data_IF_358703998728
#
_entry.id   IF_358703998728
#
_cell.length_a   1.000
_cell.length_b   1.000
_cell.length_c   1.000
_cell.angle_alpha   90.00
_cell.angle_beta   90.00
_cell.angle_gamma   90.00
#
_symmetry.space_group_name_H-M   'P 1'
#
loop_
_entity.id
_entity.type
_entity.pdbx_description
1 polymer ?
#
# COMPACT_ATOMS: atom_id res chain seq x y z
N UNK A 1 18.14 -22.91 12.62
CA UNK A 1 19.10 -23.29 12.85
C UNK A 1 20.20 -22.32 11.80
N UNK A 2 20.18 -21.76 10.80
CA UNK A 2 20.52 -20.34 10.04
C UNK A 2 20.90 -19.58 11.22
N UNK A 3 19.46 -18.80 11.33
CA UNK A 3 19.28 -17.66 12.06
C UNK A 3 19.99 -17.41 13.32
N UNK A 4 20.05 -18.98 13.99
CA UNK A 4 21.06 -19.17 15.07
C UNK A 4 22.37 -19.17 14.99
N UNK A 5 22.66 -18.98 14.34
CA UNK A 5 23.86 -19.30 13.75
C UNK A 5 24.61 -18.11 13.47
N UNK A 6 23.98 -17.47 12.41
CA UNK A 6 24.33 -16.07 12.46
C UNK A 6 23.83 -14.91 13.64
N UNK A 7 22.95 -14.81 14.43
CA UNK A 7 23.40 -14.56 15.65
C UNK A 7 24.64 -14.66 16.10
N UNK A 8 24.89 -15.90 16.51
CA UNK A 8 26.14 -16.64 17.63
C UNK A 8 27.40 -15.69 16.90
N UNK A 9 27.52 -15.77 15.63
CA UNK A 9 28.77 -16.06 14.60
C UNK A 9 28.81 -14.15 14.96
N UNK A 10 27.95 -13.23 14.47
CA UNK A 10 27.53 -12.00 14.30
C UNK A 10 27.86 -11.24 15.76
N UNK A 11 27.17 -11.38 16.87
CA UNK A 11 26.52 -11.12 17.59
C UNK A 11 25.94 -9.97 17.96
N UNK A 12 25.13 -10.39 16.63
CA UNK A 12 23.98 -9.33 16.13
C UNK A 12 22.37 -9.71 16.15
N UNK A 13 21.73 -8.81 16.50
CA UNK A 13 19.96 -9.47 16.44
C UNK A 13 19.53 -10.13 15.46
N UNK A 14 19.07 -11.12 15.50
CA UNK A 14 18.44 -10.89 13.76
C UNK A 14 16.98 -11.34 13.72
N UNK A 15 16.36 -11.16 13.08
CA UNK A 15 15.01 -10.98 12.75
C UNK A 15 14.62 -12.29 11.50
N UNK A 16 14.36 -12.64 11.30
CA UNK A 16 13.28 -13.55 10.05
C UNK A 16 12.10 -12.66 9.68
N UNK A 17 12.00 -12.79 8.16
CA UNK A 17 10.69 -12.82 7.43
C UNK A 17 10.19 -13.79 7.23
N UNK A 18 9.31 -14.47 8.04
CA UNK A 18 8.66 -15.55 7.18
C UNK A 18 7.85 -15.65 6.07
N UNK A 19 7.33 -16.79 5.33
CA UNK A 19 6.96 -17.04 4.46
C UNK A 19 5.55 -16.79 4.53
N UNK A 20 5.10 -16.91 5.40
CA UNK A 20 3.30 -16.70 5.99
C UNK A 20 3.45 -15.76 6.92
N UNK A 21 3.61 -14.44 6.26
CA UNK A 21 3.44 -13.03 7.25
C UNK A 21 2.77 -12.40 7.14
N UNK A 22 1.39 -12.66 6.63
CA UNK A 22 0.39 -12.55 6.69
C UNK A 22 -0.90 -13.08 6.09
N UNK A 23 -1.61 -13.46 7.59
CA UNK A 23 -3.09 -14.42 6.85
C UNK A 23 -3.82 -14.35 5.83
N UNK A 24 -3.48 -13.48 4.90
CA UNK A 24 -3.82 -13.52 3.67
C UNK A 24 -2.97 -14.30 2.39
N UNK A 25 -1.94 -14.58 3.07
CA UNK A 25 -1.02 -15.65 2.50
C UNK A 25 -1.34 -16.99 2.30
N UNK A 26 -1.58 -17.62 1.47
CA UNK A 26 -2.24 -19.25 0.83
C UNK A 26 -1.01 -20.05 1.83
N UNK A 27 -1.94 -20.45 2.73
CA UNK A 27 -0.68 -21.57 3.35
C UNK A 27 -1.81 -22.33 4.83
N UNK A 28 -1.31 -23.35 5.59
CA UNK A 28 -1.30 -23.68 6.41
C UNK A 28 -0.58 -22.98 7.40
N UNK A 29 -1.02 -21.68 8.16
CA UNK A 29 -0.57 -20.33 9.11
C UNK A 29 -0.54 -21.52 10.61
N UNK A 30 -1.21 -22.84 10.67
CA UNK A 30 -1.03 -23.02 11.78
C UNK A 30 0.11 -24.46 11.93
N UNK A 31 0.56 -25.31 11.46
CA UNK A 31 1.27 -26.19 10.88
C UNK A 31 2.60 -25.47 11.17
N UNK A 32 2.81 -23.73 10.09
CA UNK A 32 3.91 -23.15 10.15
C UNK A 32 4.11 -22.83 11.35
N UNK A 33 3.69 -21.92 11.92
CA UNK A 33 3.99 -21.48 13.25
C UNK A 33 4.18 -22.60 14.19
N UNK A 34 3.67 -23.64 14.64
CA UNK A 34 3.88 -24.85 14.99
C UNK A 34 5.30 -25.21 14.71
N UNK A 35 6.38 -25.39 13.55
CA UNK A 35 7.66 -25.26 12.69
C UNK A 35 8.41 -24.66 13.37
N UNK A 36 7.95 -23.17 13.47
CA UNK A 36 8.84 -22.52 13.53
C UNK A 36 9.04 -22.25 15.26
N UNK A 37 8.04 -22.75 16.08
CA UNK A 37 8.65 -22.64 17.28
C UNK A 37 9.41 -24.08 17.83
N UNK A 38 9.06 -25.02 17.10
CA UNK A 38 9.71 -26.28 17.13
C UNK A 38 11.36 -26.25 17.01
N UNK A 39 11.23 -25.49 15.75
CA UNK A 39 12.84 -25.92 14.98
C UNK A 39 13.45 -23.95 14.99
N UNK A 40 12.96 -23.19 15.21
CA UNK A 40 13.72 -21.33 15.51
C UNK A 40 13.97 -21.07 17.00
N UNK A 41 15.16 -20.67 17.58
CA UNK A 41 15.18 -20.40 18.79
C UNK A 41 14.26 -19.10 19.49
N UNK A 42 14.23 -19.34 20.65
CA UNK A 42 12.49 -17.92 20.82
C UNK A 42 13.27 -16.40 21.01
N UNK A 43 14.27 -15.94 20.61
CA UNK A 43 15.00 -14.92 20.77
C UNK A 43 15.21 -14.54 19.71
N UNK A 44 14.83 -15.24 18.77
CA UNK A 44 14.75 -14.50 17.20
C UNK A 44 13.47 -14.29 16.96
N UNK A 45 13.53 -12.61 16.65
CA UNK A 45 12.37 -11.73 16.29
C UNK A 45 11.72 -11.94 14.78
N UNK A 46 10.54 -12.14 14.56
CA UNK A 46 9.75 -12.50 13.86
C UNK A 46 8.86 -11.44 13.27
N UNK A 47 8.95 -10.76 11.63
CA UNK A 47 8.27 -9.84 11.30
C UNK A 47 6.43 -10.72 11.13
N UNK A 48 5.93 -10.08 11.04
CA UNK A 48 4.24 -10.11 10.39
C UNK A 48 3.57 -8.84 10.12
N UNK A 49 3.15 -9.35 9.13
CA UNK A 49 2.09 -7.38 8.30
C UNK A 49 0.54 -8.30 9.18
N UNK A 50 0.34 -8.86 9.91
CA UNK A 50 -0.51 -9.44 10.64
C UNK A 50 -2.04 -9.94 10.11
N UNK A 51 -3.05 -9.66 9.74
CA UNK A 51 -4.32 -10.07 9.08
C UNK A 51 -4.17 -9.88 7.22
N UNK A 52 -3.92 -9.24 7.16
CA UNK A 52 -3.58 -8.33 5.90
C UNK A 52 -2.16 -7.74 5.33
N UNK A 53 -1.96 -8.26 4.28
CA UNK A 53 -0.11 -7.01 3.96
C UNK A 53 -0.35 -6.07 3.68
N UNK A 54 -1.14 -4.74 3.62
CA UNK A 54 -1.69 -3.80 3.87
C UNK A 54 -2.98 -3.86 4.76
N UNK A 55 -2.83 -3.06 5.93
CA UNK A 55 -3.89 -2.83 6.60
C UNK A 55 -3.97 -1.66 7.23
N UNK A 56 -5.19 -1.01 6.95
CA UNK A 56 -6.13 0.26 7.61
C UNK A 56 -5.16 0.54 8.99
N UNK A 57 -6.24 -0.67 9.86
CA UNK A 57 -5.85 -0.53 10.79
C UNK A 57 -4.86 -2.01 11.59
N UNK A 58 -3.85 -1.98 12.46
CA UNK A 58 -3.53 -2.83 13.23
C UNK A 58 -3.90 -2.41 14.50
N UNK A 59 -4.34 -3.60 15.26
CA UNK A 59 -4.43 -3.42 16.86
C UNK A 59 -4.24 -4.72 17.30
N UNK A 60 -3.24 -4.68 18.43
CA UNK A 60 -2.58 -6.03 19.35
C UNK A 60 -3.79 -6.29 20.41
N UNK A 61 -4.29 -7.50 20.74
CA UNK A 61 -3.33 -8.66 20.49
C UNK A 61 -4.38 -8.99 19.56
N UNK A 62 -5.79 -8.41 18.96
CA UNK A 62 -6.93 -9.13 18.20
C UNK A 62 -7.07 -9.00 16.63
N UNK A 63 -5.72 -8.63 16.11
CA UNK A 63 -5.63 -8.47 14.73
C UNK A 63 -4.00 -8.61 14.66
N UNK A 64 -3.51 -9.39 14.93
CA UNK A 64 -1.90 -9.64 14.40
C UNK A 64 -1.77 -10.85 13.68
N UNK A 65 -2.65 -11.29 13.63
CA UNK A 65 -2.71 -12.58 12.71
C UNK A 65 -2.83 -13.99 13.38
N UNK A 66 -2.59 -15.05 12.34
CA UNK A 66 -2.47 -16.11 13.22
C UNK A 66 -1.15 -16.60 13.87
N UNK A 67 -0.34 -15.65 12.90
CA UNK A 67 1.21 -15.84 13.46
C UNK A 67 1.47 -15.35 14.85
N UNK A 68 0.59 -13.92 15.18
CA UNK A 68 0.53 -13.55 16.48
C UNK A 68 0.08 -14.15 17.70
N UNK A 69 -0.79 -15.07 17.58
CA UNK A 69 -1.34 -15.85 18.76
C UNK A 69 -1.00 -17.10 18.88
N UNK A 70 0.42 -17.62 17.83
CA UNK A 70 0.81 -18.65 17.96
C UNK A 70 2.23 -19.02 18.06
N UNK A 71 3.03 -17.75 17.59
CA UNK A 71 4.38 -18.00 17.71
C UNK A 71 4.77 -17.55 19.03
N UNK A 72 5.56 -18.13 19.77
CA UNK A 72 6.50 -17.80 20.74
C UNK A 72 7.81 -17.19 20.50
N UNK A 73 8.45 -16.57 20.04
CA UNK A 73 8.92 -15.34 19.15
C UNK A 73 8.71 -14.28 19.56
N UNK A 74 9.49 -12.97 19.70
CA UNK A 74 8.99 -11.42 19.40
C UNK A 74 8.50 -11.35 18.10
N UNK A 75 7.44 -10.77 18.33
CA UNK A 75 6.86 -10.30 17.09
C UNK A 75 6.95 -8.71 16.47
N UNK A 76 7.25 -8.61 15.22
CA UNK A 76 7.35 -7.02 15.10
C UNK A 76 6.63 -6.83 13.97
N UNK A 77 5.46 -6.00 14.02
CA UNK A 77 4.85 -5.32 12.73
C UNK A 77 5.26 -5.14 11.65
N UNK A 78 5.85 -5.76 10.54
CA UNK A 78 6.31 -4.45 9.15
C UNK A 78 4.88 -4.24 8.60
N UNK A 79 4.91 -3.03 8.32
CA UNK A 79 3.81 -2.26 8.23
C UNK A 79 3.72 -1.72 6.92
N UNK A 80 3.43 -2.03 5.73
CA UNK A 80 2.88 -1.82 4.58
C UNK A 80 1.99 -0.43 4.31
N UNK A 81 1.36 0.29 5.18
CA UNK A 81 0.72 1.49 4.94
C UNK A 81 0.93 2.61 3.72
N UNK A 82 2.11 2.91 3.71
CA UNK A 82 2.75 3.73 3.00
C UNK A 82 3.51 3.15 1.77
N UNK A 83 3.98 1.79 1.77
CA UNK A 83 4.68 1.23 0.70
C UNK A 83 4.01 0.56 -0.50
N UNK A 84 4.79 0.94 -1.96
CA UNK A 84 4.49 1.33 -3.35
C UNK A 84 5.40 -0.24 -4.27
N UNK A 85 6.03 -1.07 -3.40
CA UNK A 85 6.55 -1.92 -3.81
C UNK A 85 5.98 -2.73 -4.38
N UNK A 86 4.95 -3.43 -4.11
CA UNK A 86 3.82 -4.67 -4.60
C UNK A 86 2.90 -3.86 -5.57
N UNK A 87 2.60 -2.63 -5.52
CA UNK A 87 1.62 -1.99 -6.36
C UNK A 87 2.11 -0.67 -6.98
N UNK A 88 2.71 -0.56 -8.37
CA UNK A 88 3.87 0.55 -9.01
C UNK A 88 2.72 1.70 -9.10
N UNK A 89 1.11 1.87 -8.60
CA UNK A 89 1.14 3.03 -9.21
C UNK A 89 -0.31 3.08 -7.97
N UNK A 90 0.20 2.96 -6.75
CA UNK A 90 -0.36 3.27 -5.21
C UNK A 90 1.25 4.49 -4.81
N UNK A 91 0.32 5.45 -4.67
CA UNK A 91 0.71 6.60 -3.67
C UNK A 91 0.09 6.92 -2.58
N UNK A 92 -0.23 6.29 -1.43
CA UNK A 92 -0.60 6.67 -0.53
C UNK A 92 0.07 7.66 0.23
N UNK A 93 -1.03 8.45 0.92
CA UNK A 93 -0.49 9.51 1.64
C UNK A 93 -1.61 9.84 2.81
N UNK A 94 -2.31 9.20 2.83
CA UNK A 94 -2.84 9.58 3.98
C UNK A 94 -2.21 9.41 5.34
N UNK A 95 -3.20 9.93 6.34
CA UNK A 95 -3.11 10.29 7.62
C UNK A 95 -2.12 8.51 8.67
N UNK A 96 -0.99 8.85 9.32
CA UNK A 96 -0.87 7.68 10.19
C UNK A 96 -1.99 7.25 11.42
N UNK A 97 -2.64 6.54 10.78
CA UNK A 97 -3.91 5.95 12.01
C UNK A 97 -3.99 4.66 12.58
N UNK A 98 -4.64 4.03 13.39
CA UNK A 98 -5.27 2.83 13.76
C UNK A 98 -3.87 2.30 13.98
N UNK A 99 -2.60 2.53 14.44
CA UNK A 99 -1.38 1.82 15.13
C UNK A 99 -0.72 2.92 16.52
N UNK A 100 -1.60 3.30 17.27
CA UNK A 100 -1.23 3.90 18.55
C UNK A 100 -1.06 3.09 19.87
N UNK A 101 -1.38 1.48 19.59
CA UNK A 101 -0.66 0.46 20.71
C UNK A 101 0.15 -0.52 19.84
N UNK A 102 0.66 -0.38 19.11
CA UNK A 102 1.17 -1.27 18.13
C UNK A 102 3.03 -1.30 18.56
N UNK A 103 3.85 -1.61 18.68
CA UNK A 103 5.02 -1.48 19.45
C UNK A 103 5.55 -3.22 19.89
N UNK A 104 7.11 -3.34 18.98
CA UNK A 104 7.78 -2.93 17.57
C UNK A 104 7.30 -2.83 16.80
N UNK A 105 6.81 -1.85 16.13
CA UNK A 105 6.68 -1.90 14.53
C UNK A 105 8.07 -0.86 13.74
N UNK A 106 7.91 -2.11 12.28
CA UNK A 106 8.93 -1.17 11.41
C UNK A 106 7.91 -0.89 10.05
N UNK A 107 7.98 0.39 9.80
CA UNK A 107 7.54 1.03 8.12
C UNK A 107 8.41 0.11 7.02
N UNK A 108 7.74 -0.37 6.27
CA UNK A 108 7.88 -0.22 4.72
C UNK A 108 7.63 1.11 4.37
N UNK A 109 8.48 2.10 3.95
CA UNK A 109 8.15 3.59 3.13
C UNK A 109 8.11 2.91 1.39
N UNK A 110 8.68 3.79 0.61
CA UNK A 110 8.64 4.36 -0.24
C UNK A 110 9.34 4.25 -0.94
N UNK A 111 10.53 4.41 -0.78
CA UNK A 111 11.94 4.95 -1.39
C UNK A 111 12.09 5.89 -1.75
N UNK A 112 11.58 6.31 -1.90
CA UNK A 112 11.33 8.01 -2.35
C UNK A 112 11.96 9.53 -1.30
N UNK A 113 12.78 9.57 -1.03
CA UNK A 113 13.26 10.07 -0.18
C UNK A 113 12.40 11.75 0.12
N UNK A 114 11.99 12.61 -0.44
CA UNK A 114 11.43 13.80 0.12
C UNK A 114 9.87 12.87 0.43
N UNK A 115 9.00 11.95 -0.74
CA UNK A 115 7.74 11.23 0.10
C UNK A 115 8.15 10.60 1.16
N UNK A 116 9.05 10.03 1.29
CA UNK A 116 9.63 8.99 2.83
C UNK A 116 9.51 10.03 4.35
N UNK A 117 10.49 11.38 3.68
CA UNK A 117 10.47 12.51 4.67
C UNK A 117 8.64 13.09 5.11
N UNK A 118 8.09 13.19 3.89
CA UNK A 118 6.96 13.60 4.21
C UNK A 118 5.93 12.91 4.73
N UNK A 119 6.09 11.25 4.91
CA UNK A 119 5.18 10.07 5.40
C UNK A 119 5.39 10.03 7.05
N UNK A 120 7.01 10.12 7.09
CA UNK A 120 7.82 10.26 8.64
C UNK A 120 7.31 11.58 9.54
N UNK A 121 6.73 12.36 8.57
CA UNK A 121 6.16 13.58 9.27
C UNK A 121 4.36 13.56 9.88
N UNK A 122 4.22 12.62 8.81
CA UNK A 122 2.54 11.88 8.93
C UNK A 122 2.64 11.34 10.51
N UNK A 123 3.96 10.01 10.13
CA UNK A 123 3.81 8.90 11.12
C UNK A 123 4.09 9.55 12.65
N UNK A 124 4.84 11.24 12.89
CA UNK A 124 5.27 11.43 14.00
C UNK A 124 4.12 12.85 14.59
N UNK A 125 2.90 12.70 13.60
CA UNK A 125 1.68 13.45 14.18
C UNK A 125 1.04 14.74 13.68
N UNK A 126 2.62 14.86 12.86
CA UNK A 126 2.20 16.49 12.35
C UNK A 126 1.28 16.93 11.54
N UNK A 127 0.67 18.09 11.56
CA UNK A 127 -0.64 18.34 10.64
C UNK A 127 -0.41 18.32 8.99
N UNK A 128 -1.04 17.47 8.58
CA UNK A 128 -1.01 16.93 6.73
C UNK A 128 -1.32 18.09 5.79
N UNK A 129 -1.80 19.08 6.38
CA UNK A 129 -2.16 20.58 5.46
C UNK A 129 -0.66 21.07 5.51
N UNK A 130 0.19 21.29 6.65
CA UNK A 130 1.15 22.24 6.85
C UNK A 130 1.79 21.28 6.53
N UNK A 131 3.12 20.28 6.43
CA UNK A 131 3.36 19.55 5.78
C UNK A 131 3.40 19.52 4.01
N UNK A 132 2.37 19.25 3.30
CA UNK A 132 2.17 19.62 2.32
C UNK A 132 2.26 20.64 1.79
N UNK A 133 1.78 21.77 2.22
CA UNK A 133 1.96 23.47 1.83
C UNK A 133 3.70 23.45 2.39
N UNK A 134 4.68 23.05 3.12
CA UNK A 134 5.58 22.96 3.28
C UNK A 134 6.91 22.39 2.53
N UNK A 135 6.01 21.13 2.02
CA UNK A 135 6.55 20.46 0.96
C UNK A 135 6.28 20.80 -0.58
N UNK A 136 5.81 22.02 -0.84
CA UNK A 136 5.28 22.55 -1.88
C UNK A 136 4.27 21.69 -3.12
N UNK A 137 3.42 21.27 -2.18
CA UNK A 137 2.65 20.23 -2.88
C UNK A 137 1.38 21.13 -3.11
N UNK A 138 0.86 20.82 -4.93
CA UNK A 138 -0.19 22.14 -5.27
C UNK A 138 -1.49 21.35 -4.28
N UNK A 139 -2.53 22.47 -4.25
CA UNK A 139 -3.85 22.28 -4.25
C UNK A 139 -4.61 21.47 -5.22
N UNK A 140 -4.30 21.24 -6.20
CA UNK A 140 -4.67 20.14 -7.21
C UNK A 140 -4.34 18.87 -6.99
N UNK A 141 -3.30 18.44 -5.95
CA UNK A 141 -3.25 17.24 -5.71
C UNK A 141 -4.87 16.62 -4.54
N UNK A 142 -5.30 17.58 -3.93
CA UNK A 142 -6.53 17.12 -3.51
C UNK A 142 -7.75 16.01 -4.35
N UNK A 143 -7.60 16.75 -5.60
CA UNK A 143 -8.47 16.03 -6.74
C UNK A 143 -8.13 14.71 -6.90
N UNK A 144 -6.96 14.04 -6.73
CA UNK A 144 -6.79 13.25 -7.54
C UNK A 144 -5.92 12.31 -6.36
N UNK A 145 -6.15 12.54 -5.29
CA UNK A 145 -5.32 11.44 -4.14
C UNK A 145 -5.67 10.43 -3.87
N UNK A 146 -7.24 10.25 -4.00
CA UNK A 146 -8.18 8.92 -3.70
C UNK A 146 -8.02 8.64 -5.03
N UNK A 147 -7.55 8.25 -5.88
CA UNK A 147 -7.52 8.19 -7.31
C UNK A 147 -5.87 6.84 -7.06
N UNK A 148 -4.97 7.83 -6.49
CA UNK A 148 -3.75 7.12 -6.23
C UNK A 148 -3.89 5.85 -5.00
N UNK A 149 -4.46 5.70 -4.56
CA UNK A 149 -4.60 4.60 -2.72
C UNK A 149 -5.15 3.68 -3.50
N UNK A 150 -4.37 2.26 -2.92
CA UNK A 150 -4.73 0.75 -3.07
C UNK A 150 -6.21 0.50 -2.80
N UNK A 151 -6.71 -0.33 -4.28
CA UNK A 151 -7.79 -1.18 -3.96
C UNK A 151 -8.57 -1.75 -3.22
N UNK A 152 -7.38 -2.25 -2.22
CA UNK A 152 -8.34 -2.81 -1.08
C UNK A 152 -8.36 -2.05 -0.05
N UNK A 153 -8.31 -0.97 0.06
CA UNK A 153 -8.46 0.27 0.91
C UNK A 153 -10.27 -0.02 1.33
N UNK A 154 -10.90 -0.15 2.16
CA UNK A 154 -12.65 -0.23 1.94
C UNK A 154 -13.42 0.45 1.60
N UNK A 155 -14.51 -0.20 0.84
CA UNK A 155 -15.20 0.64 0.31
C UNK A 155 -15.79 1.58 0.63
N UNK A 156 -15.80 2.03 1.99
CA UNK A 156 -16.36 3.32 2.69
C UNK A 156 -15.85 4.63 2.28
N UNK A 157 -14.31 4.61 2.04
CA UNK A 157 -13.42 5.30 1.42
C UNK A 157 -13.39 5.72 0.30
N UNK A 158 -13.94 4.69 -0.62
CA UNK A 158 -14.11 4.59 -1.96
C UNK A 158 -15.52 5.24 -2.68
N UNK A 159 -16.38 5.47 -1.32
CA UNK A 159 -18.10 5.63 -1.74
C UNK A 159 -18.06 7.21 -1.86
N UNK A 160 -17.40 7.95 -0.62
CA UNK A 160 -16.80 9.09 -0.26
C UNK A 160 -16.94 10.01 -1.23
N UNK A 161 -16.25 9.93 -2.79
CA UNK A 161 -15.73 10.56 -3.59
C UNK A 161 -15.14 9.73 -4.91
N UNK A 162 -16.30 9.67 -5.40
CA UNK A 162 -15.84 9.28 -7.33
C UNK A 162 -15.53 11.25 -8.05
N UNK A 163 -14.15 11.08 -7.63
CA UNK A 163 -13.93 12.85 -8.21
C UNK A 163 -14.43 12.88 -9.81
N UNK A 164 -15.08 13.93 -10.30
CA UNK A 164 -15.07 13.92 -11.46
C UNK A 164 -14.25 13.53 -12.81
N UNK A 165 -13.76 12.78 -13.66
CA UNK A 165 -13.04 12.78 -14.51
C UNK A 165 -12.27 13.86 -14.84
N UNK A 166 -12.98 14.49 -15.27
CA UNK A 166 -12.88 15.85 -15.72
C UNK A 166 -11.64 17.07 -15.04
N UNK A 167 -11.89 17.22 -13.72
CA UNK A 167 -11.70 17.88 -12.87
C UNK A 167 -10.26 17.09 -12.51
N UNK A 168 -10.67 15.56 -12.44
CA UNK A 168 -9.19 14.79 -12.16
C UNK A 168 -7.88 14.76 -12.96
N UNK A 169 -8.22 15.55 -14.68
CA UNK A 169 -7.39 15.27 -15.57
C UNK A 169 -6.91 16.73 -16.03
N UNK A 170 -7.76 18.11 -15.56
CA UNK A 170 -7.33 18.92 -15.01
C UNK A 170 -6.17 19.09 -14.05
N UNK A 171 -6.76 18.87 -13.20
CA UNK A 171 -5.91 18.42 -11.86
C UNK A 171 -4.03 17.98 -12.41
N UNK A 172 -4.28 16.75 -13.09
CA UNK A 172 -3.47 16.35 -13.33
C UNK A 172 -2.14 17.09 -14.57
N UNK A 173 -3.25 18.03 -15.27
CA UNK A 173 -2.40 18.81 -16.26
C UNK A 173 -1.28 20.00 -15.37
N UNK A 174 -2.10 20.30 -14.71
CA UNK A 174 -1.53 21.20 -13.26
C UNK A 174 -0.03 20.45 -12.76
N UNK A 175 -0.63 19.29 -11.78
CA UNK A 175 0.48 18.88 -11.58
C UNK A 175 1.64 18.02 -12.37
N UNK A 176 1.13 17.44 -13.46
CA UNK A 176 2.32 17.28 -14.39
C UNK A 176 3.54 18.28 -14.99
N UNK A 177 2.75 19.34 -15.43
CA UNK A 177 3.50 20.10 -15.85
C UNK A 177 3.61 21.55 -15.52
N UNK A 178 2.99 21.78 -14.38
CA UNK A 178 3.28 23.19 -13.85
C UNK A 178 4.50 23.13 -12.36
N UNK A 179 3.60 21.95 -11.70
CA UNK A 179 4.39 21.13 -10.55
C UNK A 179 6.29 21.24 -10.51
N UNK A 180 7.21 21.64 -9.49
CA UNK A 180 8.46 21.95 -9.91
C UNK A 180 8.81 20.89 -8.64
N UNK A 181 9.98 20.91 -8.61
CA UNK A 181 10.96 19.85 -7.59
C UNK A 181 10.84 18.99 -7.53
N UNK A 182 11.88 18.24 -6.10
CA UNK A 182 12.67 16.30 -6.27
C UNK A 182 11.05 16.20 -5.93
N UNK A 183 10.01 16.47 -5.05
CA UNK A 183 9.06 15.83 -4.62
C UNK A 183 7.93 15.67 -5.91
N UNK A 184 7.90 16.36 -6.97
CA UNK A 184 7.20 16.41 -8.17
C UNK A 184 7.98 15.04 -9.01
N UNK A 185 9.18 15.28 -8.86
CA UNK A 185 9.55 14.26 -9.63
C UNK A 185 9.60 12.67 -8.99
N UNK A 186 9.37 12.51 -7.73
CA UNK A 186 9.15 11.14 -7.09
C UNK A 186 7.97 10.57 -7.36
N UNK A 187 6.47 12.03 -7.79
CA UNK A 187 5.23 11.53 -7.48
C UNK A 187 4.81 11.17 -9.21
N UNK A 188 6.05 11.98 -10.38
CA UNK A 188 5.48 12.42 -11.78
C UNK A 188 5.07 10.59 -12.31
N UNK A 189 5.48 9.45 -12.19
CA UNK A 189 5.63 8.40 -12.36
C UNK A 189 4.02 7.99 -11.97
N UNK A 190 3.66 8.10 -10.87
CA UNK A 190 2.43 7.87 -10.45
C UNK A 190 0.90 8.92 -11.25
N UNK A 191 1.37 10.32 -11.13
CA UNK A 191 0.25 10.62 -11.75
C UNK A 191 0.19 10.78 -13.33
N UNK A 192 1.35 10.44 -14.04
CA UNK A 192 1.42 9.99 -15.37
C UNK A 192 0.79 8.66 -15.54
N UNK A 193 0.87 8.11 -14.61
CA UNK A 193 0.24 6.38 -14.84
C UNK A 193 -1.38 6.81 -14.72
N UNK A 194 -1.67 7.61 -13.38
CA UNK A 194 -3.30 7.51 -13.29
C UNK A 194 -3.88 8.22 -14.57
N UNK A 195 -3.58 9.50 -15.47
CA UNK A 195 -3.84 10.51 -16.15
C UNK A 195 -3.95 8.63 -17.49
N UNK A 196 -2.95 8.03 -17.61
CA UNK A 196 -2.94 7.40 -18.75
C UNK A 196 -4.08 6.14 -18.39
N UNK A 197 -4.58 5.80 -17.38
CA UNK A 197 -5.12 4.87 -16.97
C UNK A 197 -6.83 5.65 -16.65
N UNK A 198 -7.04 6.75 -16.82
CA UNK A 198 -7.90 7.39 -17.06
C UNK A 198 -8.46 7.55 -18.38
N UNK A 199 -7.08 8.24 -19.07
CA UNK A 199 -7.43 8.45 -21.17
C UNK A 199 -8.18 6.99 -21.40
N UNK A 200 -7.04 5.62 -20.78
CA UNK A 200 -8.10 4.27 -21.48
C UNK A 200 -10.05 3.98 -20.38
N UNK A 201 -9.94 4.10 -19.71
CA UNK A 201 -11.47 4.17 -18.94
C UNK A 201 -12.05 5.00 -19.68
N UNK A 202 -11.28 6.25 -20.29
CA UNK A 202 -12.41 7.31 -21.87
C UNK A 202 -12.62 6.30 -22.64
N UNK A 203 -12.14 5.67 -23.05
CA UNK A 203 -12.16 4.86 -24.50
C UNK A 203 -10.80 5.03 -25.38
N UNK A 204 -9.64 5.81 -24.91
CA UNK A 204 -8.48 6.05 -25.75
C UNK A 204 -7.63 4.49 -25.55
N UNK A 205 -8.49 3.58 -26.97
CA UNK A 205 -7.33 2.71 -27.37
C UNK A 205 -5.68 2.69 -27.66
N UNK A 206 -5.28 3.87 -28.11
CA UNK A 206 -3.63 3.80 -27.75
C UNK A 206 -3.24 3.67 -26.82
N UNK A 207 -3.40 4.72 -25.64
CA UNK A 207 -3.00 4.46 -24.28
C UNK A 207 -3.68 2.83 -23.92
N UNK A 208 -4.75 2.28 -24.24
CA UNK A 208 -4.96 1.16 -23.94
C UNK A 208 -3.51 0.15 -24.03
N UNK A 209 -2.99 0.01 -25.15
CA UNK A 209 -2.29 -0.65 -25.93
C UNK A 209 -0.57 -0.30 -24.98
N UNK A 210 -0.38 1.09 -24.69
CA UNK A 210 0.26 0.81 -23.55
C UNK A 210 0.72 -0.25 -22.56
N UNK A 211 -0.52 0.20 -22.00
CA UNK A 211 -0.98 -0.17 -20.32
C UNK A 211 -0.83 -1.50 -20.81
N UNK A 212 -1.31 -2.64 -21.53
CA UNK A 212 -1.31 -3.97 -21.61
C UNK A 212 0.24 -4.41 -21.24
N UNK A 213 1.15 -3.62 -21.53
CA UNK A 213 2.82 -3.85 -20.91
C UNK A 213 3.04 -3.95 -19.49
N UNK A 214 1.72 -3.23 -18.92
CA UNK A 214 2.33 -2.71 -17.58
C UNK A 214 1.19 -3.28 -16.22
N UNK A 215 1.30 -3.69 -14.98
CA UNK A 215 0.60 -4.09 -14.32
C UNK A 215 -0.59 -3.34 -14.09
N UNK A 216 -1.84 -2.78 -14.17
CA UNK A 216 -1.57 -1.48 -14.16
C UNK A 216 -3.43 -1.93 -13.15
N UNK A 217 -3.17 -2.09 -11.50
CA UNK A 217 -3.95 -2.25 -10.72
C UNK A 217 -5.43 -1.06 -10.77
N UNK A 218 -5.13 0.37 -11.43
CA UNK A 218 -6.02 1.11 -11.66
C UNK A 218 -6.65 0.63 -12.23
N UNK A 219 -6.67 0.96 -13.48
CA UNK A 219 -7.09 0.41 -15.07
C UNK A 219 -8.15 -0.66 -14.64
N UNK A 220 -8.05 -2.03 -14.06
CA UNK A 220 -8.76 -2.78 -13.98
C UNK A 220 -10.20 -2.63 -12.95
N UNK A 221 -9.77 -1.96 -12.23
CA UNK A 221 -10.76 -1.28 -11.29
C UNK A 221 -11.80 -0.30 -12.34
N UNK A 222 -10.95 0.48 -12.61
CA UNK A 222 -11.96 1.29 -13.56
C UNK A 222 -12.69 1.05 -14.84
N UNK A 223 -11.82 -0.28 -15.22
CA UNK A 223 -12.74 -0.94 -16.46
C UNK A 223 -13.95 -1.63 -15.58
N UNK A 224 -13.75 -2.00 -14.83
CA UNK A 224 -14.47 -3.25 -14.03
C UNK A 224 -15.91 -2.54 -13.75
N UNK A 225 -15.93 -0.86 -13.44
CA UNK A 225 -17.01 0.17 -13.27
C UNK A 225 -17.86 0.81 -14.49
N UNK A 226 -17.07 0.39 -15.80
CA UNK A 226 -17.49 0.59 -17.13
C UNK A 226 -18.55 -0.74 -17.71
N UNK A 227 -18.60 -1.44 -17.05
CA UNK A 227 -19.41 -2.74 -17.70
C UNK A 227 -20.54 -3.12 -16.52
N UNK A 228 -21.28 -2.34 -17.10
CA UNK A 228 -22.92 -2.20 -16.09
C UNK A 228 -23.36 -3.17 -17.57
N UNK A 229 -23.41 -4.56 -17.07
CA UNK A 229 -24.65 -5.52 -17.72
C UNK A 229 -24.62 -5.70 -19.53
N UNK A 230 -23.12 -6.49 -19.96
CA UNK A 230 -23.48 -7.46 -20.89
C UNK A 230 -23.76 -8.51 -20.68
N UNK A 231 -24.81 -8.95 -19.56
CA UNK A 231 -25.45 -9.84 -19.48
C UNK A 231 -26.55 -9.85 -19.38
N UNK A 232 -27.90 -10.10 -19.92
CA UNK A 232 -29.18 -10.72 -20.05
C UNK A 232 -29.79 -10.30 -21.00
N UNK A 233 -29.91 -10.17 -22.29
CA UNK A 233 -30.92 -10.80 -23.26
C UNK A 233 -30.58 -11.99 -23.96
N UNK A 234 -30.69 -13.21 -24.25
CA UNK A 234 -30.22 -14.31 -24.75
C UNK A 234 -31.09 -15.39 -24.43
N UNK A 235 -32.35 -15.12 -24.39
CA UNK A 235 -33.35 -15.98 -24.05
C UNK A 235 -34.34 -15.54 -25.25
N UNK A 236 -34.20 -16.23 -26.27
CA UNK A 236 -35.38 -16.40 -27.58
C UNK A 236 -34.98 -17.03 -28.55
N UNK A 237 -35.61 -18.32 -28.48
CA UNK A 237 -36.07 -19.08 -29.75
C UNK A 237 -35.23 -20.42 -29.92
#
# INVERSE_FOLDING_TARGET
RLATWLQEETGCPVFLVPRLYADEVEGDHSAYASDLNQNMAKDIGVFTCGVTIVAEKISLPDKAGILADKLRQPLIIWDNLYSNDYCPRRLFTGEWTGRKEVDPILLNGTGMPETDKLLLGLMAGKDRKVLFAKAGVPTAFAHIECCLWHPFFSGQARAAAQPDPQEVLEALEELLWQWKGQLAREWYPFLFGLKGDLLIAGGDMENERIAKTQTNALASVLTKQRSPALTADGSGS
#
